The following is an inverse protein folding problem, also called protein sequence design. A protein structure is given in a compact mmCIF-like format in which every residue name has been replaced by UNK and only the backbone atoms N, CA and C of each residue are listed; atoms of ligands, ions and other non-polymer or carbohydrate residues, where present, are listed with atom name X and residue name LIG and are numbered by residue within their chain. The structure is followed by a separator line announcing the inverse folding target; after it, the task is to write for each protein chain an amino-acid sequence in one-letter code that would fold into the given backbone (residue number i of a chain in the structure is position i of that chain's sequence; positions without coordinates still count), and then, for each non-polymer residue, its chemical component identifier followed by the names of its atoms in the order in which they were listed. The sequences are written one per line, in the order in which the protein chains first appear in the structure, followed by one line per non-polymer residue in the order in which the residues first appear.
data_IF_607273976902
#
_entry.id   IF_607273976902
#
_cell.length_a   1.000
_cell.length_b   1.000
_cell.length_c   1.000
_cell.angle_alpha   90.00
_cell.angle_beta   90.00
_cell.angle_gamma   90.00
#
_symmetry.space_group_name_H-M   'P 1'
#
loop_
_entity.id
_entity.type
_entity.pdbx_description
1 polymer ?
#
# COMPACT_ATOMS: atom_id res chain seq x y z
N UNK A 1 -25.62 -14.26 14.59
CA UNK A 1 -24.70 -13.38 13.10
C UNK A 1 -23.44 -14.19 13.05
N UNK A 2 -23.08 -15.03 12.09
CA UNK A 2 -21.81 -15.66 11.96
C UNK A 2 -20.86 -15.08 12.17
N UNK A 3 -19.45 -14.88 12.20
CA UNK A 3 -18.78 -14.04 11.99
C UNK A 3 -18.24 -13.62 10.20
N UNK A 4 -19.12 -14.21 9.46
CA UNK A 4 -18.57 -14.38 7.94
C UNK A 4 -19.64 -13.57 7.05
N UNK A 5 -20.82 -13.15 8.04
CA UNK A 5 -22.08 -13.12 7.28
C UNK A 5 -21.56 -10.82 7.23
N UNK A 6 -22.44 -10.69 5.88
CA UNK A 6 -22.31 -8.90 5.85
C UNK A 6 -24.02 -8.86 5.79
N UNK A 7 -24.12 -7.68 6.73
CA UNK A 7 -25.54 -7.57 6.56
C UNK A 7 -25.50 -6.04 6.35
N UNK A 8 -26.47 -5.61 5.16
CA UNK A 8 -27.05 -4.14 4.48
C UNK A 8 -28.43 -3.95 5.56
N UNK A 9 -28.40 -3.42 6.43
CA UNK A 9 -29.63 -3.78 6.79
C UNK A 9 -30.36 -2.65 6.15
N UNK A 10 -30.22 -1.64 5.66
CA UNK A 10 -31.56 -0.46 5.26
C UNK A 10 -31.62 -1.02 3.56
N UNK A 11 -30.70 -2.00 3.54
CA UNK A 11 -30.63 -2.59 2.17
C UNK A 11 -31.80 -3.83 1.75
N UNK A 12 -32.15 -4.26 2.95
CA UNK A 12 -32.56 -5.92 3.27
C UNK A 12 -31.57 -6.89 2.50
N UNK A 13 -30.03 -6.54 2.05
CA UNK A 13 -29.46 -7.46 1.73
C UNK A 13 -28.93 -8.41 3.00
N UNK A 14 -28.27 -9.50 2.90
CA UNK A 14 -27.55 -10.33 3.77
C UNK A 14 -27.39 -11.47 2.76
N UNK A 15 -25.81 -11.10 2.60
CA UNK A 15 -24.38 -12.15 2.38
C UNK A 15 -24.22 -13.14 3.29
N UNK A 16 -24.16 -13.82 3.37
CA UNK A 16 -24.15 -15.04 4.25
C UNK A 16 -22.44 -15.72 3.59
N UNK A 17 -22.21 -16.17 4.43
CA UNK A 17 -20.60 -16.87 4.04
C UNK A 17 -19.65 -15.98 3.46
N UNK A 18 -19.37 -14.89 3.19
CA UNK A 18 -18.29 -13.86 2.45
C UNK A 18 -16.98 -14.46 3.01
N UNK A 19 -16.20 -14.87 2.29
CA UNK A 19 -14.82 -15.53 2.17
C UNK A 19 -13.74 -13.97 2.58
N UNK A 20 -13.10 -13.80 3.89
CA UNK A 20 -12.89 -12.73 4.03
C UNK A 20 -11.04 -13.24 4.00
N UNK A 21 -10.57 -13.95 4.12
CA UNK A 21 -9.41 -14.80 3.55
C UNK A 21 -9.32 -16.13 3.77
N UNK A 22 -8.23 -16.78 3.06
CA UNK A 22 -8.09 -18.12 2.92
C UNK A 22 -6.70 -18.47 3.50
N UNK A 23 -6.66 -19.95 3.94
CA UNK A 23 -5.10 -20.18 4.44
C UNK A 23 -4.50 -21.22 3.56
N UNK A 24 -2.79 -20.41 3.40
CA UNK A 24 -2.18 -21.42 2.31
C UNK A 24 -0.96 -22.14 3.74
N UNK A 25 -1.03 -23.06 3.82
CA UNK A 25 0.22 -24.07 4.65
C UNK A 25 -0.14 -22.94 5.98
N UNK A 26 -1.28 -22.89 6.48
CA UNK A 26 -1.24 -22.47 8.02
C UNK A 26 -1.10 -20.65 8.10
N UNK A 27 -1.15 -20.28 6.90
CA UNK A 27 -0.56 -18.38 6.59
C UNK A 27 -1.75 -17.94 6.36
N UNK A 28 -3.10 -17.16 6.93
CA UNK A 28 -4.11 -16.50 6.45
C UNK A 28 -3.77 -15.59 5.69
N UNK A 29 -3.98 -15.36 4.48
CA UNK A 29 -3.83 -14.27 3.36
C UNK A 29 -5.38 -13.96 3.20
N UNK A 30 -5.84 -12.50 3.27
CA UNK A 30 -6.83 -11.76 3.26
C UNK A 30 -7.10 -11.42 1.64
N UNK A 31 -7.92 -11.57 1.45
CA UNK A 31 -8.67 -11.52 0.02
C UNK A 31 -8.48 -9.83 -0.32
N UNK A 32 -8.24 -8.85 0.69
CA UNK A 32 -8.85 -7.33 0.00
C UNK A 32 -7.34 -7.10 -0.15
N UNK A 33 -6.33 -7.83 0.71
CA UNK A 33 -4.74 -7.70 0.35
C UNK A 33 -4.32 -8.12 -0.90
N UNK A 34 -5.21 -9.23 -1.48
CA UNK A 34 -4.56 -9.83 -2.73
C UNK A 34 -5.09 -8.53 -4.15
N UNK A 35 -6.18 -7.88 -3.86
CA UNK A 35 -6.81 -7.21 -4.63
C UNK A 35 -6.17 -5.75 -4.56
N UNK A 36 -5.69 -5.43 -3.21
CA UNK A 36 -4.21 -4.25 -3.27
C UNK A 36 -2.91 -5.02 -4.37
N UNK A 37 -2.83 -5.90 -3.97
CA UNK A 37 -1.20 -6.06 -4.83
C UNK A 37 -1.51 -6.10 -6.18
N UNK A 38 -2.87 -6.82 -6.65
CA UNK A 38 -3.29 -6.81 -8.26
C UNK A 38 -3.03 -4.98 -8.59
N UNK A 39 -3.72 -4.37 -7.86
CA UNK A 39 -4.30 -2.92 -8.46
C UNK A 39 -2.80 -1.87 -8.55
N UNK A 40 -1.60 -2.57 -6.84
CA UNK A 40 -0.38 -1.88 -7.62
C UNK A 40 -0.02 -1.87 -8.14
N UNK A 41 -0.07 -3.97 -8.48
CA UNK A 41 0.70 -4.06 -10.07
C UNK A 41 0.87 -3.80 -11.44
N UNK A 42 -0.74 -3.66 -11.36
CA UNK A 42 -1.08 -2.70 -12.50
C UNK A 42 -0.95 -1.07 -13.02
N UNK A 43 -1.14 -0.28 -11.24
CA UNK A 43 -1.14 0.85 -11.42
C UNK A 43 0.66 0.99 -12.28
N UNK A 44 1.66 0.28 -11.58
CA UNK A 44 2.63 0.35 -11.67
C UNK A 44 3.27 -0.47 -13.59
N UNK A 45 2.56 -0.94 -14.20
CA UNK A 45 2.79 -1.96 -15.26
C UNK A 45 2.11 -0.33 -15.76
N UNK A 46 0.82 0.51 -15.33
CA UNK A 46 0.58 1.51 -16.21
C UNK A 46 1.64 2.50 -16.40
N UNK A 47 1.88 2.86 -15.31
CA UNK A 47 3.00 3.86 -15.31
C UNK A 47 4.31 3.36 -15.90
N UNK A 48 5.02 2.64 -15.95
CA UNK A 48 5.88 1.93 -16.60
C UNK A 48 4.83 1.98 -17.80
N UNK A 49 4.41 1.73 -18.45
CA UNK A 49 3.63 1.80 -20.06
C UNK A 49 3.76 3.28 -20.76
N UNK A 50 3.08 4.20 -19.84
CA UNK A 50 3.38 5.77 -20.44
C UNK A 50 4.46 6.03 -19.95
N UNK A 51 5.66 5.85 -18.98
CA UNK A 51 6.79 6.16 -19.15
C UNK A 51 7.43 5.50 -20.34
N UNK A 52 7.48 4.56 -21.01
CA UNK A 52 7.95 4.15 -22.79
C UNK A 52 7.20 5.11 -23.31
N UNK A 53 5.87 5.13 -23.37
CA UNK A 53 4.97 6.34 -24.24
C UNK A 53 5.41 7.85 -24.44
N UNK A 54 6.18 8.15 -23.46
CA UNK A 54 6.89 9.35 -22.57
C UNK A 54 7.89 9.75 -22.99
N UNK A 55 9.17 8.77 -23.60
CA UNK A 55 10.61 8.58 -23.99
C UNK A 55 11.23 8.76 -22.62
N UNK A 56 10.63 8.10 -21.52
CA UNK A 56 11.18 8.17 -19.86
C UNK A 56 11.29 6.93 -19.63
N UNK A 57 12.38 6.70 -19.14
CA UNK A 57 13.03 4.94 -18.89
C UNK A 57 12.42 3.86 -18.27
N UNK A 58 11.24 3.12 -18.17
CA UNK A 58 10.18 2.69 -17.47
C UNK A 58 10.81 1.68 -16.36
N UNK A 59 12.41 1.04 -16.26
CA UNK A 59 12.97 0.65 -15.27
C UNK A 59 12.82 1.29 -14.11
N UNK A 60 13.19 2.77 -13.93
CA UNK A 60 13.30 3.68 -13.26
C UNK A 60 11.69 3.28 -12.18
N UNK A 61 10.59 3.40 -13.06
CA UNK A 61 9.30 2.79 -12.56
C UNK A 61 9.49 1.93 -11.28
N UNK A 62 9.60 0.67 -11.95
CA UNK A 62 9.96 -0.56 -10.95
C UNK A 62 10.64 -0.41 -10.27
N UNK A 63 12.14 -0.02 -10.56
CA UNK A 63 13.24 0.68 -9.51
C UNK A 63 12.17 1.41 -7.99
N UNK A 64 11.48 2.15 -8.71
CA UNK A 64 10.68 3.45 -7.67
C UNK A 64 9.81 3.00 -7.18
N UNK A 65 9.08 1.85 -7.59
CA UNK A 65 7.63 1.32 -7.20
C UNK A 65 8.46 0.15 -6.06
N UNK A 66 9.51 -0.48 -6.23
CA UNK A 66 10.25 -1.32 -5.06
C UNK A 66 10.64 -0.45 -3.46
N UNK A 67 11.27 0.64 -4.09
CA UNK A 67 11.16 1.45 -3.11
C UNK A 67 10.17 2.21 -2.31
N UNK A 68 9.40 2.72 -3.35
CA UNK A 68 7.80 3.25 -2.55
C UNK A 68 7.24 2.05 -1.52
N UNK A 69 6.99 0.98 -1.93
CA UNK A 69 6.42 0.19 -1.61
C UNK A 69 6.88 -0.24 0.06
N UNK A 70 8.02 -0.52 -0.06
CA UNK A 70 9.41 -0.58 1.15
C UNK A 70 9.24 0.34 2.27
N UNK A 71 9.22 1.79 1.22
CA UNK A 71 9.26 2.47 2.80
C UNK A 71 7.79 2.79 3.21
N UNK A 72 6.83 3.13 2.15
CA UNK A 72 5.03 3.32 3.22
C UNK A 72 4.98 2.25 3.65
N UNK A 73 5.11 1.18 3.91
CA UNK A 73 5.01 0.34 4.65
C UNK A 73 5.93 0.77 5.99
N UNK A 74 7.07 1.59 6.14
CA UNK A 74 7.70 1.76 7.12
C UNK A 74 7.52 2.92 7.46
N UNK A 75 6.78 3.77 6.83
CA UNK A 75 6.11 5.05 7.53
C UNK A 75 4.83 5.00 7.30
N UNK A 76 4.11 3.84 7.04
CA UNK A 76 2.87 3.51 7.73
C UNK A 76 2.97 3.49 9.02
N UNK A 77 3.80 2.15 9.46
CA UNK A 77 3.94 2.25 10.97
C UNK A 77 4.51 2.78 11.74
N UNK A 78 5.98 3.50 11.28
CA UNK A 78 6.02 5.09 12.33
C UNK A 78 5.09 5.84 12.96
N UNK A 79 4.40 5.92 11.76
CA UNK A 79 2.84 7.17 12.04
C UNK A 79 1.75 6.26 12.75
N UNK A 80 1.15 5.09 12.57
CA UNK A 80 0.79 4.63 13.73
C UNK A 80 1.06 4.48 15.02
N UNK A 81 2.09 3.95 15.58
CA UNK A 81 3.21 3.55 16.85
C UNK A 81 3.29 4.94 17.40
N UNK A 82 3.49 6.46 16.42
CA UNK A 82 3.75 7.62 17.21
C UNK A 82 1.92 8.05 16.92
N UNK A 83 1.11 7.61 17.07
CA UNK A 83 -0.29 8.50 17.20
C UNK A 83 -0.80 7.38 18.59
N UNK A 84 -0.17 5.93 18.43
CA UNK A 84 -0.40 5.04 19.39
C UNK A 84 0.54 5.00 20.55
N UNK A 85 1.04 6.15 21.00
CA UNK A 85 2.15 6.15 21.85
C UNK A 85 2.02 5.67 23.47
N UNK A 86 0.72 6.06 23.34
CA UNK A 86 0.79 5.32 24.60
C UNK A 86 0.46 3.57 25.17
N UNK A 87 0.12 3.25 24.14
CA UNK A 87 0.22 1.68 23.78
C UNK A 87 1.93 1.13 23.93
N UNK A 88 2.34 2.13 22.67
CA UNK A 88 3.89 1.37 22.66
C UNK A 88 4.97 1.81 23.52
N UNK A 89 4.61 2.68 24.53
CA UNK A 89 5.89 3.05 25.53
C UNK A 89 5.93 1.71 26.42
N UNK A 90 4.98 1.14 26.44
CA UNK A 90 4.79 -0.06 27.35
C UNK A 90 5.20 -1.17 26.55
N UNK A 91 5.24 -1.55 25.02
CA UNK A 91 5.68 -2.58 24.57
C UNK A 91 6.44 -2.24 22.77
N UNK A 92 7.43 -2.01 23.28
CA UNK A 92 8.22 -1.45 21.92
C UNK A 92 8.50 -2.51 20.68
N UNK A 93 8.81 -4.02 21.61
CA UNK A 93 8.77 -4.96 20.41
C UNK A 93 7.55 -5.13 19.44
N UNK A 94 6.34 -4.77 19.87
CA UNK A 94 5.00 -4.32 19.15
C UNK A 94 5.48 -3.87 17.80
N UNK A 95 6.49 -2.91 17.76
CA UNK A 95 6.29 -1.79 16.84
C UNK A 95 6.48 -3.29 15.19
N UNK A 96 7.40 -4.00 15.60
CA UNK A 96 7.96 -5.01 14.17
C UNK A 96 6.86 -6.21 14.32
N UNK A 97 5.46 -6.19 14.78
CA UNK A 97 4.17 -7.00 14.76
C UNK A 97 3.56 -6.55 13.66
N UNK A 98 4.31 -6.42 12.05
CA UNK A 98 3.04 -5.87 11.43
C UNK A 98 1.84 -6.55 10.76
N UNK A 99 2.23 -8.20 11.25
CA UNK A 99 1.23 -8.92 11.19
C UNK A 99 -0.48 -8.74 12.10
N UNK A 100 -0.25 -7.70 13.20
CA UNK A 100 -1.40 -7.61 14.31
C UNK A 100 -2.01 -6.44 13.75
N UNK A 101 -1.94 -6.23 12.38
CA UNK A 101 -2.71 -4.94 11.85
C UNK A 101 -1.55 -3.56 12.70
N UNK A 102 -2.06 -2.48 12.40
CA UNK A 102 -1.78 -0.97 12.71
C UNK A 102 -0.73 -0.54 11.65
N UNK A 103 -1.17 -0.01 10.38
CA UNK A 103 -0.50 0.16 9.41
C UNK A 103 -1.82 1.61 9.08
N UNK A 104 -1.08 2.81 9.06
CA UNK A 104 -1.90 4.09 9.23
C UNK A 104 -1.35 4.83 7.73
N UNK A 105 -2.79 4.94 6.95
CA UNK A 105 -2.37 5.11 5.32
C UNK A 105 -1.74 6.47 5.27
N UNK A 106 -1.53 7.58 5.99
CA UNK A 106 -0.82 8.65 6.35
C UNK A 106 0.05 8.71 6.28
N UNK A 107 0.68 7.66 6.80
CA UNK A 107 2.16 7.76 7.22
C UNK A 107 2.93 6.93 5.66
N UNK A 108 2.26 5.77 5.12
CA UNK A 108 2.05 5.64 4.24
C UNK A 108 2.54 6.23 2.90
N UNK A 109 1.32 7.20 2.72
CA UNK A 109 1.58 8.18 1.56
C UNK A 109 2.70 9.36 1.98
N UNK A 110 2.85 9.69 3.29
CA UNK A 110 4.01 10.25 3.60
C UNK A 110 5.48 10.15 3.13
N UNK A 111 5.27 9.04 3.01
CA UNK A 111 6.69 7.93 2.71
C UNK A 111 6.65 8.10 1.73
N UNK A 112 5.72 7.77 0.67
CA UNK A 112 5.75 7.76 -0.57
C UNK A 112 6.25 8.89 -1.63
N UNK A 113 5.50 9.74 -0.94
CA UNK A 113 5.95 11.39 -1.51
C UNK A 113 7.24 11.50 -1.43
N UNK A 114 7.74 11.55 -0.22
CA UNK A 114 9.25 11.67 0.56
C UNK A 114 10.13 10.96 -0.32
N UNK A 115 9.83 9.18 -0.69
CA UNK A 115 10.77 8.90 -1.58
C UNK A 115 10.63 9.28 -2.65
N UNK A 116 9.68 9.28 -3.69
CA UNK A 116 9.35 9.94 -4.58
C UNK A 116 10.75 11.28 -5.08
N UNK A 117 10.27 12.00 -3.88
CA UNK A 117 11.18 13.03 -4.00
C UNK A 117 13.01 12.91 -3.84
N UNK A 118 13.12 11.84 -2.74
CA UNK A 118 14.58 11.45 -2.50
C UNK A 118 14.83 10.99 -4.12
N UNK A 119 14.47 10.39 -4.39
CA UNK A 119 14.52 8.54 -5.40
C UNK A 119 14.81 9.82 -7.00
N UNK A 120 14.04 10.52 -7.02
CA UNK A 120 14.23 11.19 -7.98
C UNK A 120 15.28 12.68 -8.52
N UNK A 121 15.76 12.56 -7.00
CA UNK A 121 16.89 13.49 -7.13
C UNK A 121 18.00 12.71 -7.26
N UNK A 122 18.19 11.65 -6.54
CA UNK A 122 19.13 10.68 -6.77
C UNK A 122 19.38 10.36 -8.21
N UNK A 123 18.37 9.63 -8.79
CA UNK A 123 18.47 9.41 -10.25
C UNK A 123 18.70 10.62 -11.11
N UNK A 124 18.76 11.82 -11.16
CA UNK A 124 18.81 12.76 -11.65
C UNK A 124 17.54 13.04 -12.24
N UNK A 125 16.02 12.50 -11.96
CA UNK A 125 15.04 12.89 -12.81
C UNK A 125 13.98 13.70 -12.42
N UNK A 126 13.20 14.60 -13.00
CA UNK A 126 12.25 15.22 -12.59
C UNK A 126 11.34 14.75 -11.69
N UNK A 127 11.34 14.70 -10.73
CA UNK A 127 9.99 14.41 -9.64
C UNK A 127 8.71 14.55 -9.77
N UNK A 128 8.34 15.76 -10.19
CA UNK A 128 7.11 16.47 -11.14
C UNK A 128 6.54 15.36 -12.25
N UNK A 129 7.82 15.24 -12.72
CA UNK A 129 7.63 14.22 -14.28
C UNK A 129 7.40 13.16 -13.86
N UNK A 130 7.55 12.83 -12.71
CA UNK A 130 7.71 10.79 -12.49
C UNK A 130 6.25 10.69 -11.70
N UNK A 131 6.07 12.31 -11.14
CA UNK A 131 4.33 11.91 -10.23
C UNK A 131 3.51 11.83 -11.12
N UNK A 132 3.47 13.02 -11.95
CA UNK A 132 2.54 13.02 -13.14
C UNK A 132 2.57 11.57 -14.10
N UNK A 133 3.11 10.82 -14.13
CA UNK A 133 3.15 9.49 -14.89
C UNK A 133 2.64 8.65 -14.00
N UNK A 134 3.09 8.82 -12.60
CA UNK A 134 2.79 7.49 -11.48
C UNK A 134 1.17 8.30 -11.32
N UNK A 135 0.63 8.95 -11.55
CA UNK A 135 -0.94 9.45 -11.22
C UNK A 135 -1.90 8.32 -11.97
N UNK A 136 -1.52 8.30 -13.33
CA UNK A 136 -2.12 7.42 -13.84
C UNK A 136 -2.74 6.23 -13.33
N UNK A 137 -0.90 5.61 -13.09
CA UNK A 137 -0.72 3.77 -12.55
C UNK A 137 -2.20 4.53 -10.72
N UNK A 138 -2.11 5.69 -10.13
CA UNK A 138 -2.23 5.82 -8.59
C UNK A 138 -3.97 5.71 -8.79
N UNK A 139 -4.55 6.07 -9.91
CA UNK A 139 -6.41 6.04 -9.89
C UNK A 139 -6.78 4.34 -10.19
N UNK A 140 -5.65 3.55 -10.57
CA UNK A 140 -6.46 2.29 -10.48
C UNK A 140 -6.36 1.56 -9.02
#
# INVERSE_FOLDING_TARGET
MDVKDIAFPHLEIYLKNVPKSFEVFGISIAVYGMVIAFGMMAGVLLAAYDAKKTGQDPDIYWDFALYAIFFSIIGARIYYVVFSWDYYRDHLLDVFKLRQGGLAIYGGVIAAFLTLFIYGKRKKVSFFQMGDTGTKGLVL
#
